data_IF_584996244624
#
_entry.id   IF_584996244624
#
_cell.length_a   1.000
_cell.length_b   1.000
_cell.length_c   1.000
_cell.angle_alpha   90.00
_cell.angle_beta   90.00
_cell.angle_gamma   90.00
#
_symmetry.space_group_name_H-M   'P 1'
#
loop_
_entity.id
_entity.type
_entity.pdbx_description
1 polymer ?
#
# COMPACT_ATOMS: atom_id res chain seq x y z
N UNK A 1 -9.37 3.81 -26.75
CA UNK A 1 -10.83 4.01 -27.26
C UNK A 1 -11.11 2.70 -25.96
N UNK A 2 -11.66 3.02 -25.03
CA UNK A 2 -11.70 1.80 -24.16
C UNK A 2 -13.45 1.12 -24.28
N UNK A 3 -13.72 0.34 -23.88
CA UNK A 3 -15.25 -0.42 -24.25
C UNK A 3 -16.06 0.19 -23.50
N UNK A 4 -17.22 0.20 -24.29
CA UNK A 4 -18.61 0.82 -23.96
C UNK A 4 -19.16 0.29 -22.83
N UNK A 5 -19.21 0.32 -21.83
CA UNK A 5 -19.79 -0.52 -20.49
C UNK A 5 -19.86 -0.19 -19.81
N UNK A 6 -19.93 1.44 -19.13
CA UNK A 6 -20.46 2.52 -18.09
C UNK A 6 -20.54 3.98 -18.62
N UNK A 7 -21.42 4.74 -17.98
CA UNK A 7 -21.31 6.23 -18.19
C UNK A 7 -20.34 6.15 -17.44
N UNK A 8 -19.29 5.68 -16.88
CA UNK A 8 -18.23 6.24 -15.89
C UNK A 8 -16.57 5.64 -16.22
N UNK A 9 -15.54 6.94 -16.28
CA UNK A 9 -14.34 6.43 -16.79
C UNK A 9 -13.64 6.16 -15.39
N UNK A 10 -12.25 5.49 -15.92
CA UNK A 10 -11.77 5.02 -14.34
C UNK A 10 -10.23 5.64 -14.99
N UNK A 11 -9.85 6.14 -13.80
CA UNK A 11 -9.19 6.75 -13.80
C UNK A 11 -7.65 6.26 -12.87
N UNK A 12 -6.28 6.13 -13.56
CA UNK A 12 -5.46 5.25 -11.95
C UNK A 12 -4.33 5.98 -11.33
N UNK A 13 -4.13 6.34 -10.28
CA UNK A 13 -2.93 6.88 -9.94
C UNK A 13 -1.64 6.05 -9.75
N UNK A 14 -0.33 6.84 -10.46
CA UNK A 14 0.85 6.08 -10.17
C UNK A 14 1.50 6.68 -9.24
N UNK A 15 1.99 6.12 -8.19
CA UNK A 15 3.26 7.00 -7.57
C UNK A 15 4.38 7.46 -8.01
N UNK A 16 4.75 8.80 -7.85
CA UNK A 16 6.24 9.25 -8.80
C UNK A 16 7.19 8.19 -7.72
N UNK A 17 8.10 8.41 -9.12
CA UNK A 17 9.94 7.58 -8.55
C UNK A 17 10.49 8.87 -7.73
N UNK A 18 10.32 8.58 -6.61
CA UNK A 18 11.19 9.27 -5.59
C UNK A 18 12.09 8.23 -4.32
N UNK A 19 13.25 8.77 -4.11
CA UNK A 19 14.04 8.17 -3.18
C UNK A 19 14.15 8.75 -1.50
N UNK A 20 14.24 7.31 -0.71
CA UNK A 20 13.94 7.59 0.79
C UNK A 20 14.81 9.01 1.03
N UNK A 21 15.71 9.34 0.38
CA UNK A 21 16.78 10.17 0.82
C UNK A 21 16.23 11.71 1.08
N UNK A 22 14.74 11.69 -0.30
CA UNK A 22 13.92 13.04 0.11
C UNK A 22 12.96 13.17 0.68
N UNK A 23 12.98 12.39 1.54
CA UNK A 23 11.99 12.10 2.67
C UNK A 23 10.69 12.42 2.39
N UNK A 24 10.01 12.16 1.17
CA UNK A 24 8.70 12.66 0.31
C UNK A 24 7.36 12.22 2.03
N UNK A 25 6.20 13.56 2.03
CA UNK A 25 5.85 13.11 3.16
C UNK A 25 4.44 12.67 1.98
N UNK A 26 3.62 12.27 2.72
CA UNK A 26 2.13 11.27 2.72
C UNK A 26 1.56 12.77 1.67
N UNK A 27 1.76 14.00 1.90
CA UNK A 27 0.72 14.89 0.98
C UNK A 27 1.66 15.25 -0.36
N UNK A 28 3.06 15.20 0.19
CA UNK A 28 3.57 15.18 -1.58
C UNK A 28 3.45 13.86 -2.59
N UNK A 29 2.26 12.70 -2.37
CA UNK A 29 2.01 11.97 -3.14
C UNK A 29 0.47 11.99 -3.68
N UNK A 30 -0.02 12.58 -2.65
CA UNK A 30 -1.22 13.22 -3.09
C UNK A 30 -1.83 14.90 -3.50
N UNK A 31 -0.63 15.27 -3.83
CA UNK A 31 -0.05 16.47 -4.45
C UNK A 31 -0.09 16.25 -5.92
N UNK A 32 1.41 15.16 -5.86
CA UNK A 32 1.91 14.52 -6.90
C UNK A 32 0.39 14.34 -7.77
N UNK A 33 -0.56 13.51 -7.64
CA UNK A 33 -1.76 13.42 -8.22
C UNK A 33 -3.02 14.20 -8.57
N UNK A 34 -2.99 15.24 -7.59
CA UNK A 34 -4.31 16.23 -7.54
C UNK A 34 -3.90 17.50 -8.71
N UNK A 35 -2.50 17.35 -8.67
CA UNK A 35 -1.67 18.91 -9.78
C UNK A 35 -1.77 17.85 -11.21
N UNK A 36 -1.52 16.47 -11.22
CA UNK A 36 -1.61 15.94 -12.41
C UNK A 36 -2.72 15.80 -13.19
N UNK A 37 -4.06 16.09 -12.67
CA UNK A 37 -5.10 15.59 -12.81
C UNK A 37 -6.30 17.18 -13.48
N UNK A 38 -6.90 16.87 -14.73
CA UNK A 38 -7.69 17.84 -15.02
C UNK A 38 -9.09 17.78 -14.16
N UNK A 39 -8.90 17.92 -13.01
CA UNK A 39 -10.24 17.63 -12.02
C UNK A 39 -11.38 17.97 -12.61
N UNK A 40 -11.03 19.89 -12.56
CA UNK A 40 -12.56 20.41 -13.44
C UNK A 40 -12.75 19.75 -14.05
N UNK A 41 -12.53 19.34 -15.34
CA UNK A 41 -13.30 18.40 -16.10
C UNK A 41 -14.28 17.33 -15.49
N UNK A 42 -14.18 16.41 -14.52
CA UNK A 42 -15.27 15.17 -13.98
C UNK A 42 -15.23 14.97 -12.63
N UNK A 43 -16.26 14.99 -12.67
CA UNK A 43 -17.19 14.70 -11.80
C UNK A 43 -16.67 13.03 -10.75
N UNK A 44 -15.82 13.57 -9.66
CA UNK A 44 -15.37 11.93 -9.31
C UNK A 44 -16.30 11.77 -8.78
N UNK A 45 -16.51 10.43 -8.66
CA UNK A 45 -18.31 9.72 -7.60
C UNK A 45 -17.49 9.31 -6.86
N UNK A 46 -16.37 8.18 -7.26
CA UNK A 46 -15.78 7.39 -6.21
C UNK A 46 -14.47 7.32 -6.34
N UNK A 47 -13.38 6.98 -5.09
CA UNK A 47 -11.93 7.15 -5.24
C UNK A 47 -11.52 5.56 -4.56
N UNK A 48 -11.40 4.54 -4.96
CA UNK A 48 -10.68 3.06 -4.61
C UNK A 48 -9.46 3.21 -3.89
N UNK A 49 -9.56 2.75 -3.06
CA UNK A 49 -8.02 2.31 -2.18
C UNK A 49 -7.71 0.74 -2.04
N UNK A 50 -6.16 0.31 -2.19
CA UNK A 50 -6.21 -1.07 -2.23
C UNK A 50 -4.98 -1.43 -0.93
N UNK A 51 -5.02 -2.04 -0.26
CA UNK A 51 -3.59 -2.48 1.04
C UNK A 51 -3.29 -0.49 1.31
N UNK A 52 -2.20 -0.60 1.69
CA UNK A 52 -1.59 0.74 2.28
C UNK A 52 -2.76 2.06 1.25
N UNK A 53 -2.61 1.51 -0.19
CA UNK A 53 -3.31 2.73 -1.43
C UNK A 53 -4.67 3.43 -0.54
N UNK A 54 -5.41 2.66 0.47
CA UNK A 54 -6.65 2.88 1.49
C UNK A 54 -6.49 4.43 2.05
N UNK A 55 -5.26 4.29 2.58
CA UNK A 55 -4.56 5.76 3.06
C UNK A 55 -4.68 6.94 2.55
N UNK A 56 -4.11 6.44 1.14
CA UNK A 56 -4.22 8.10 0.26
C UNK A 56 -5.37 7.95 -0.43
N UNK A 57 -6.41 6.83 -1.13
CA UNK A 57 -7.35 6.94 -1.55
C UNK A 57 -8.20 8.19 -0.43
N UNK A 58 -8.14 7.82 0.76
CA UNK A 58 -8.58 9.28 2.11
C UNK A 58 -8.84 10.02 1.94
N UNK A 59 -7.07 10.37 1.29
CA UNK A 59 -6.77 12.10 1.25
C UNK A 59 -6.82 12.72 -0.01
N UNK A 60 -6.91 11.92 -1.21
CA UNK A 60 -7.57 12.31 -2.26
C UNK A 60 -9.32 12.19 -2.50
N UNK A 61 -9.88 11.51 -1.43
CA UNK A 61 -11.63 12.13 -1.88
C UNK A 61 -11.81 13.23 -1.08
N UNK A 62 -11.00 13.87 0.17
CA UNK A 62 -10.92 15.08 0.78
C UNK A 62 -10.36 15.73 -0.21
N UNK A 63 -9.61 16.01 -0.78
CA UNK A 63 -8.92 16.48 -1.65
C UNK A 63 -9.92 17.46 -2.46
N UNK A 64 -10.46 16.49 -3.11
CA UNK A 64 -11.73 16.01 -4.55
C UNK A 64 -12.65 17.18 -3.88
N UNK A 65 -13.24 17.36 -3.21
CA UNK A 65 -14.05 18.37 -2.36
C UNK A 65 -13.74 19.94 -2.70
N UNK A 66 -12.69 20.06 -3.00
CA UNK A 66 -12.24 21.78 -3.41
C UNK A 66 -12.79 21.93 -4.78
N UNK A 67 -13.15 21.22 -5.53
CA UNK A 67 -13.22 20.50 -7.17
C UNK A 67 -14.82 20.64 -7.23
N UNK A 68 -15.52 19.48 -6.64
CA UNK A 68 -16.72 19.37 -6.67
C UNK A 68 -17.32 19.63 -5.63
N UNK A 69 -18.59 19.91 -5.43
CA UNK A 69 -19.70 19.86 -4.52
C UNK A 69 -20.43 18.60 -3.39
N UNK A 70 -20.30 17.20 -4.70
CA UNK A 70 -20.54 16.02 -3.79
C UNK A 70 -19.23 15.07 -2.97
N UNK A 71 -19.32 14.68 -2.01
CA UNK A 71 -18.07 14.46 -1.75
C UNK A 71 -17.81 12.50 -2.27
N UNK A 72 -16.98 12.17 -3.10
CA UNK A 72 -17.12 10.92 -3.54
C UNK A 72 -16.86 9.71 -3.02
N UNK A 73 -17.50 8.82 -3.23
CA UNK A 73 -17.54 7.56 -2.65
C UNK A 73 -16.37 7.36 -1.95
N UNK A 74 -16.06 6.50 -0.96
CA UNK A 74 -14.66 5.63 -0.51
C UNK A 74 -14.82 4.54 -0.93
N UNK A 75 -14.47 3.75 -1.34
CA UNK A 75 -14.57 2.04 -1.44
C UNK A 75 -12.59 1.49 -1.18
N UNK A 76 -12.60 1.09 0.09
CA UNK A 76 -11.59 0.55 0.17
C UNK A 76 -11.50 -1.17 0.26
N UNK A 77 -10.39 -1.77 -0.30
CA UNK A 77 -10.19 -3.06 -0.52
C UNK A 77 -8.83 -3.41 0.42
N UNK A 78 -9.00 -4.52 1.60
CA UNK A 78 -8.00 -4.78 2.77
C UNK A 78 -7.58 -3.76 3.15
N UNK A 79 -8.15 -2.59 3.43
CA UNK A 79 -7.31 -1.17 3.94
C UNK A 79 -6.95 -1.95 5.08
N UNK A 80 -5.20 -1.23 5.26
CA UNK A 80 -4.28 -1.41 5.91
C UNK A 80 -3.27 -0.11 6.23
N UNK A 81 -3.07 0.13 7.30
CA UNK A 81 -2.69 1.47 7.85
C UNK A 81 -1.05 0.84 8.05
N UNK A 82 -0.27 1.91 8.32
CA UNK A 82 1.26 1.62 8.11
C UNK A 82 2.14 1.78 9.54
N UNK A 83 2.88 0.48 10.25
CA UNK A 83 3.24 0.99 10.92
C UNK A 83 5.14 0.33 10.42
N UNK A 84 5.72 0.54 11.79
CA UNK A 84 7.52 -0.51 11.87
C UNK A 84 7.22 -1.59 11.61
N UNK A 85 6.57 -2.80 11.99
CA UNK A 85 6.04 -4.29 11.64
C UNK A 85 6.05 -4.68 10.57
N UNK A 86 5.30 -3.59 9.47
CA UNK A 86 4.86 -3.70 8.14
C UNK A 86 6.09 -3.80 7.51
N UNK A 87 7.24 -2.28 7.70
CA UNK A 87 8.21 -2.52 7.21
C UNK A 87 9.23 -3.90 6.99
N UNK A 88 9.20 -4.77 8.08
CA UNK A 88 10.00 -5.87 8.87
C UNK A 88 9.59 -7.10 7.84
N UNK A 89 8.19 -6.82 7.94
CA UNK A 89 7.20 -7.99 7.27
C UNK A 89 7.18 -8.07 5.66
N UNK A 90 7.36 -6.83 4.75
CA UNK A 90 7.75 -7.31 3.36
C UNK A 90 9.28 -7.22 3.43
N UNK A 91 9.80 -6.68 4.09
CA UNK A 91 10.93 -7.33 4.06
C UNK A 91 11.46 -8.86 4.40
N UNK A 92 10.70 -9.53 4.81
CA UNK A 92 10.61 -11.10 5.21
C UNK A 92 9.26 -11.35 4.26
N UNK A 93 8.56 -11.20 3.61
CA UNK A 93 8.56 -11.76 2.10
C UNK A 93 9.29 -11.60 0.82
N UNK A 94 9.92 -10.81 1.12
CA UNK A 94 11.31 -10.18 0.10
C UNK A 94 12.42 -11.39 -0.27
N UNK A 95 12.61 -11.67 0.80
CA UNK A 95 13.61 -12.53 1.40
C UNK A 95 12.96 -14.08 1.31
N UNK A 96 11.59 -14.51 1.38
CA UNK A 96 10.75 -15.76 1.22
C UNK A 96 10.83 -15.90 -0.45
N UNK A 97 10.61 -15.00 -1.02
CA UNK A 97 10.65 -15.04 -2.54
C UNK A 97 11.94 -15.40 -3.41
N UNK A 98 12.80 -14.88 -2.47
CA UNK A 98 13.82 -15.15 -3.23
C UNK A 98 14.34 -16.27 -2.49
N UNK A 99 14.40 -17.33 -1.41
CA UNK A 99 14.40 -18.33 -0.73
C UNK A 99 15.54 -19.29 -1.15
N UNK A 100 15.72 -19.56 -3.08
CA UNK A 100 16.16 -20.38 -3.23
C UNK A 100 17.54 -19.65 -3.73
N UNK A 101 17.66 -18.63 -3.79
CA UNK A 101 18.84 -17.65 -3.71
C UNK A 101 19.74 -17.51 -2.52
N UNK A 102 19.43 -18.02 -1.47
CA UNK A 102 20.03 -18.04 -0.46
C UNK A 102 20.07 -18.89 0.55
N UNK A 103 21.37 -19.47 1.20
CA UNK A 103 21.28 -20.28 2.08
C UNK A 103 20.22 -20.00 3.42
N UNK A 104 19.67 -20.81 4.32
CA UNK A 104 18.66 -21.14 5.26
C UNK A 104 19.45 -19.88 6.26
N UNK A 105 20.62 -20.14 6.63
CA UNK A 105 21.24 -19.27 7.74
C UNK A 105 21.27 -18.24 7.25
N UNK A 106 21.47 -17.65 5.91
CA UNK A 106 21.45 -16.15 5.05
C UNK A 106 20.18 -15.42 5.44
N UNK A 107 18.81 -16.41 4.74
CA UNK A 107 17.30 -16.06 5.04
C UNK A 107 17.48 -15.56 5.99
N UNK A 108 17.39 -16.52 7.54
CA UNK A 108 16.76 -16.76 8.99
C UNK A 108 17.89 -15.02 9.14
N UNK A 109 19.25 -14.86 8.92
CA UNK A 109 19.91 -13.72 9.69
C UNK A 109 19.13 -12.66 9.25
N UNK A 110 18.81 -12.59 7.78
CA UNK A 110 18.12 -11.31 7.39
C UNK A 110 17.37 -10.96 7.90
N UNK A 111 16.26 -12.02 8.39
CA UNK A 111 14.84 -11.73 9.11
C UNK A 111 15.32 -11.26 10.44
N UNK A 112 16.31 -12.01 10.81
CA UNK A 112 16.21 -11.61 12.50
C UNK A 112 17.26 -9.70 12.46
N UNK A 113 17.82 -9.87 11.34
CA UNK A 113 18.55 -8.19 11.11
C UNK A 113 17.21 -6.97 11.01
N UNK A 114 16.07 -7.86 9.82
CA UNK A 114 14.90 -6.96 9.56
C UNK A 114 14.09 -6.52 10.88
N UNK A 115 13.77 -7.41 11.75
CA UNK A 115 13.10 -7.14 13.65
C UNK A 115 14.26 -6.75 14.51
N UNK A 116 15.39 -6.31 14.05
CA UNK A 116 16.54 -5.18 15.07
C UNK A 116 16.16 -4.32 14.33
N UNK A 117 16.27 -3.84 13.28
CA UNK A 117 15.86 -2.33 12.57
C UNK A 117 14.94 -2.05 13.44
N UNK A 118 13.28 -2.67 12.88
CA UNK A 118 12.31 -2.16 13.67
C UNK A 118 11.99 -1.72 15.05
N UNK A 119 13.11 -2.50 15.96
CA UNK A 119 12.97 -2.63 17.07
C UNK A 119 14.00 -1.56 18.19
N UNK A 120 14.98 -0.92 17.23
CA UNK A 120 15.94 0.22 17.47
C UNK A 120 15.28 1.15 17.00
N UNK A 121 14.57 1.46 16.08
CA UNK A 121 14.01 2.36 15.42
C UNK A 121 12.29 2.75 15.54
N UNK A 122 12.24 2.41 16.85
CA UNK A 122 10.54 2.57 17.47
C UNK A 122 10.16 3.80 17.63
N UNK A 123 10.99 5.11 17.41
CA UNK A 123 9.92 6.23 17.01
C UNK A 123 10.30 6.93 15.65
N UNK A 124 10.87 6.38 14.48
CA UNK A 124 11.50 6.70 12.99
C UNK A 124 11.29 6.32 12.13
N UNK A 125 9.57 5.95 11.73
CA UNK A 125 9.85 4.84 10.00
C UNK A 125 10.47 5.50 9.16
N UNK A 126 10.65 6.51 8.62
CA UNK A 126 11.45 6.59 8.03
C UNK A 126 12.68 6.35 7.70
N UNK A 127 13.12 6.16 9.06
CA UNK A 127 14.61 6.21 9.14
C UNK A 127 15.00 4.77 9.64
N UNK A 128 13.63 3.64 10.18
CA UNK A 128 13.63 2.34 9.56
C UNK A 128 13.43 1.56 8.46
N UNK A 129 12.74 2.84 7.39
CA UNK A 129 12.59 2.25 5.98
C UNK A 129 14.40 2.55 5.30
N UNK A 130 15.05 3.24 5.87
CA UNK A 130 16.30 3.63 4.99
C UNK A 130 16.74 2.53 5.63
N UNK A 131 17.06 1.98 6.73
CA UNK A 131 18.13 0.87 7.21
C UNK A 131 17.69 -0.66 6.44
N UNK A 132 15.66 -0.66 6.32
CA UNK A 132 15.63 -1.91 5.75
C UNK A 132 15.83 -1.53 4.42
N UNK A 133 15.68 -0.83 3.53
CA UNK A 133 16.25 -0.83 2.28
C UNK A 133 18.21 -1.04 1.97
N UNK A 134 18.57 -0.75 2.91
CA UNK A 134 19.96 -0.89 3.16
C UNK A 134 20.15 -2.43 3.26
N UNK A 135 19.45 -3.16 4.08
CA UNK A 135 19.40 -4.75 4.37
C UNK A 135 18.92 -5.44 2.89
N UNK A 136 18.39 -4.82 2.71
CA UNK A 136 17.69 -5.31 1.18
C UNK A 136 18.70 -5.46 -0.01
N UNK A 137 19.49 -4.14 -0.39
CA UNK A 137 20.64 -3.86 -1.00
C UNK A 137 21.10 -4.24 -0.74
N UNK A 138 22.00 -5.02 0.22
CA UNK A 138 23.03 -6.31 0.95
C UNK A 138 22.70 -7.28 0.23
N UNK A 139 21.38 -7.94 0.16
CA UNK A 139 20.37 -9.44 0.22
C UNK A 139 20.63 -9.20 -1.31
N UNK A 140 20.11 -7.79 -2.01
CA UNK A 140 19.95 -8.42 -3.99
C UNK A 140 21.53 -8.41 -4.37
N UNK A 141 22.61 -7.67 -3.46
CA UNK A 141 23.85 -7.68 -4.20
C UNK A 141 24.04 -9.41 -3.85
N UNK A 142 24.09 -9.81 -2.91
CA UNK A 142 24.37 -11.64 -3.15
C UNK A 142 23.87 -12.41 -4.00
N UNK A 143 22.37 -12.23 -4.03
CA UNK A 143 21.68 -13.02 -5.23
C UNK A 143 22.06 -13.00 -6.37
N UNK A 144 22.11 -11.31 -7.12
CA UNK A 144 22.60 -10.56 -8.18
C UNK A 144 23.88 -11.36 -8.83
N UNK A 145 24.82 -11.18 -7.68
CA UNK A 145 26.32 -12.06 -7.77
C UNK A 145 25.97 -13.43 -8.24
N UNK A 146 25.01 -14.20 -7.44
CA UNK A 146 25.32 -15.55 -7.61
C UNK A 146 24.15 -15.93 -9.12
N UNK A 147 23.43 -14.94 -9.53
CA UNK A 147 23.15 -15.44 -11.26
C UNK A 147 23.90 -14.68 -11.70
N UNK A 148 25.03 -13.93 -11.60
CA UNK A 148 25.50 -14.36 -12.81
C UNK A 148 25.16 -12.42 -13.41
N UNK A 149 24.00 -11.64 -12.78
CA UNK A 149 23.43 -10.78 -13.39
C UNK A 149 24.16 -9.39 -12.95
N UNK A 150 24.31 -8.31 -14.13
CA UNK A 150 25.00 -6.83 -13.78
C UNK A 150 23.97 -6.06 -12.76
N UNK A 151 24.97 -5.29 -12.11
CA UNK A 151 24.74 -4.64 -10.92
C UNK A 151 23.72 -3.47 -11.76
N UNK A 152 23.54 -3.02 -13.18
CA UNK A 152 22.22 -2.71 -13.22
C UNK A 152 20.87 -2.61 -12.91
N UNK A 153 21.01 -4.20 -13.07
CA UNK A 153 19.72 -4.49 -12.92
C UNK A 153 19.16 -4.93 -11.13
N UNK A 154 20.39 -4.92 -10.65
CA UNK A 154 19.98 -5.09 -8.86
C UNK A 154 19.90 -3.24 -8.28
N UNK A 155 20.28 -2.63 -9.45
CA UNK A 155 20.24 -1.05 -8.83
C UNK A 155 18.40 -0.75 -9.48
N UNK A 156 18.34 -1.51 -10.18
CA UNK A 156 17.17 -0.79 -10.77
C UNK A 156 15.58 -1.57 -9.89
N UNK A 157 16.54 -2.57 -9.24
CA UNK A 157 15.13 -4.11 -8.53
C UNK A 157 14.88 -2.98 -6.81
N UNK A 158 16.23 -2.61 -6.66
CA UNK A 158 16.27 -1.88 -5.35
C UNK A 158 16.01 -0.49 -5.42
N UNK A 159 16.39 0.00 -6.44
CA UNK A 159 15.45 1.39 -6.87
C UNK A 159 13.94 1.01 -6.46
N UNK A 160 13.56 0.46 -7.22
CA UNK A 160 12.09 0.33 -6.93
C UNK A 160 11.48 -0.67 -5.38
N UNK A 161 12.12 -1.28 -4.90
CA UNK A 161 12.15 -1.90 -3.28
C UNK A 161 12.14 -0.39 -2.42
N UNK A 162 13.21 0.36 -2.66
CA UNK A 162 13.39 2.30 -2.10
C UNK A 162 12.00 2.66 -2.47
N UNK A 163 11.33 2.83 -3.64
CA UNK A 163 10.75 3.61 -4.10
C UNK A 163 8.86 2.91 -3.15
N UNK A 164 8.97 1.75 -3.13
CA UNK A 164 7.94 1.43 -1.76
C UNK A 164 8.13 1.74 -0.50
N UNK A 165 9.31 1.10 -0.26
CA UNK A 165 9.58 2.05 0.96
C UNK A 165 9.00 3.14 1.37
N UNK A 166 10.03 4.16 0.78
CA UNK A 166 9.53 5.77 0.61
C UNK A 166 7.79 5.86 0.76
N UNK A 167 6.84 4.95 -0.24
CA UNK A 167 5.18 5.62 -0.48
C UNK A 167 5.25 4.70 1.40
N UNK A 168 5.43 3.60 1.40
CA UNK A 168 4.90 2.84 3.54
C UNK A 168 5.50 4.20 3.94
N UNK A 169 6.43 4.38 4.57
CA UNK A 169 6.76 5.76 4.94
C UNK A 169 6.75 6.11 5.07
N UNK A 170 5.72 7.34 3.62
CA UNK A 170 4.65 8.52 3.98
C UNK A 170 3.16 8.44 4.06
N UNK A 171 3.04 7.06 3.85
CA UNK A 171 1.64 7.03 4.33
C UNK A 171 1.57 6.67 5.79
N UNK A 172 2.25 6.50 6.74
CA UNK A 172 2.02 6.91 8.43
C UNK A 172 2.10 8.10 8.57
N UNK A 173 2.24 9.05 7.91
CA UNK A 173 1.75 10.90 8.05
C UNK A 173 0.59 11.09 7.77
N UNK A 174 -0.26 10.40 7.30
CA UNK A 174 -1.77 10.29 6.99
C UNK A 174 -2.87 9.96 7.49
N UNK A 175 -3.48 10.59 8.33
CA UNK A 175 -4.69 10.19 9.07
C UNK A 175 -5.86 10.04 8.30
N UNK A 176 -6.40 8.94 8.32
CA UNK A 176 -7.20 8.31 7.09
C UNK A 176 -8.73 8.48 8.07
N UNK A 177 -8.28 8.13 9.51
CA UNK A 177 -10.01 7.65 10.24
C UNK A 177 -11.12 8.72 10.08
N UNK A 178 -11.08 9.98 9.45
CA UNK A 178 -12.44 10.52 9.29
C UNK A 178 -12.94 10.19 7.77
N UNK A 179 -12.52 9.67 7.31
CA UNK A 179 -13.11 9.53 5.95
C UNK A 179 -13.17 7.87 5.87
N UNK A 180 -12.28 6.48 6.71
CA UNK A 180 -12.68 5.29 6.26
C UNK A 180 -13.90 5.38 7.78
N UNK A 181 -14.25 6.06 8.70
CA UNK A 181 -15.45 6.07 9.95
C UNK A 181 -16.63 6.12 8.92
N UNK A 182 -16.49 6.94 7.79
CA UNK A 182 -17.58 6.75 6.22
C UNK A 182 -17.43 6.44 4.95
N UNK A 183 -16.18 5.13 5.00
CA UNK A 183 -15.92 4.78 3.68
C UNK A 183 -16.87 2.96 3.82
N UNK A 184 -16.82 1.93 2.78
CA UNK A 184 -17.44 0.66 2.75
C UNK A 184 -15.61 0.39 2.85
N UNK A 185 -15.29 -0.67 3.45
CA UNK A 185 -14.54 -1.82 2.92
C UNK A 185 -14.58 -3.17 2.84
N UNK A 186 -14.38 -3.52 1.44
CA UNK A 186 -14.57 -4.90 1.16
C UNK A 186 -12.94 -5.68 1.66
N UNK A 187 -13.29 -6.77 2.43
CA UNK A 187 -12.16 -7.57 3.60
C UNK A 187 -12.09 -9.01 3.34
N UNK A 188 -10.58 -9.41 2.65
CA UNK A 188 -10.83 -10.59 2.05
C UNK A 188 -10.34 -11.96 3.57
N UNK A 189 -10.28 -13.39 2.96
CA UNK A 189 -9.47 -14.02 3.94
C UNK A 189 -8.46 -13.47 4.86
N UNK A 190 -7.73 -13.36 3.99
CA UNK A 190 -5.92 -12.91 4.67
C UNK A 190 -6.15 -11.87 5.44
N UNK A 191 -6.76 -10.89 4.93
CA UNK A 191 -7.07 -9.77 5.97
C UNK A 191 -7.65 -10.04 7.26
N UNK A 192 -8.77 -10.89 7.25
CA UNK A 192 -9.51 -11.69 8.59
C UNK A 192 -8.74 -12.21 9.23
N UNK A 193 -7.72 -12.90 8.49
CA UNK A 193 -6.83 -13.70 9.34
C UNK A 193 -5.52 -12.40 9.96
N UNK A 194 -5.27 -11.76 9.33
CA UNK A 194 -4.31 -11.08 9.97
C UNK A 194 -4.87 -10.00 11.26
N UNK A 195 -6.43 -9.78 10.84
CA UNK A 195 -7.20 -9.32 11.83
C UNK A 195 -6.92 -10.42 13.52
N UNK A 196 -7.30 -11.73 12.79
CA UNK A 196 -7.49 -12.45 13.97
C UNK A 196 -5.95 -12.98 14.38
N UNK A 197 -5.24 -13.05 13.90
CA UNK A 197 -3.73 -13.04 14.59
C UNK A 197 -3.35 -11.67 15.33
N UNK A 198 -4.19 -10.46 15.55
CA UNK A 198 -3.87 -9.31 15.98
C UNK A 198 -2.56 -8.47 15.21
N UNK A 199 -2.44 -8.66 14.00
CA UNK A 199 -1.84 -7.78 13.28
C UNK A 199 -1.96 -6.26 13.20
N UNK A 200 -0.99 -5.35 13.83
CA UNK A 200 -1.08 -4.31 14.50
C UNK A 200 -1.94 -3.29 13.18
N UNK A 201 -1.03 -3.61 12.05
CA UNK A 201 -1.73 -2.27 10.98
C UNK A 201 -3.10 -2.17 10.64
N UNK A 202 -3.77 -3.85 10.59
CA UNK A 202 -5.45 -4.55 10.29
C UNK A 202 -6.02 -4.13 11.41
N UNK A 203 -5.70 -4.55 12.90
CA UNK A 203 -6.61 -4.23 14.01
C UNK A 203 -6.48 -2.52 14.05
N UNK A 204 -5.61 -2.20 14.47
CA UNK A 204 -5.98 -0.38 13.65
C UNK A 204 -6.82 -0.10 12.74
N UNK A 205 -6.38 -0.33 11.48
CA UNK A 205 -7.60 -0.48 10.61
C UNK A 205 -8.89 -0.54 10.79
N UNK A 206 -9.07 -1.58 11.29
CA UNK A 206 -10.72 -2.07 11.72
C UNK A 206 -11.43 -1.23 12.59
N UNK A 207 -10.15 -0.86 13.84
CA UNK A 207 -11.11 0.13 15.01
C UNK A 207 -11.55 1.57 14.03
N UNK A 208 -11.71 2.22 12.84
CA UNK A 208 -11.51 3.19 12.74
C UNK A 208 -12.46 3.00 11.41
N UNK A 209 -12.63 1.50 10.48
CA UNK A 209 -13.33 1.62 9.15
C UNK A 209 -15.16 1.63 9.75
N UNK A 210 -16.12 2.70 8.70
CA UNK A 210 -17.09 2.53 8.78
C UNK A 210 -18.26 1.44 8.52
N UNK A 211 -17.97 0.71 7.53
CA UNK A 211 -18.43 -0.44 6.95
C UNK A 211 -17.58 -1.76 6.44
N UNK A 212 -17.87 -2.64 7.16
CA UNK A 212 -16.67 -3.96 6.83
C UNK A 212 -17.81 -4.66 5.94
N UNK A 213 -17.26 -5.11 4.78
CA UNK A 213 -18.03 -6.37 3.81
C UNK A 213 -16.88 -7.28 3.82
N UNK A 214 -16.83 -8.50 4.76
CA UNK A 214 -15.96 -9.70 3.89
C UNK A 214 -16.58 -10.58 2.90
N UNK A 215 -15.65 -10.77 2.19
CA UNK A 215 -14.96 -11.60 1.27
C UNK A 215 -14.97 -13.08 1.50
N UNK A 216 -14.96 -14.63 0.99
CA UNK A 216 -14.37 -15.39 1.31
C UNK A 216 -13.44 -15.66 -0.55
N UNK A 217 -12.78 -14.72 -0.21
CA UNK A 217 -11.54 -14.79 -1.69
C UNK A 217 -9.93 -13.80 -0.84
N UNK A 218 -8.77 -14.43 -1.46
CA UNK A 218 -7.94 -14.12 -0.82
C UNK A 218 -7.30 -12.75 -1.11
N UNK A 219 -6.57 -12.05 -0.84
CA UNK A 219 -6.20 -10.61 -1.14
C UNK A 219 -5.44 -10.53 -2.49
N UNK A 220 -5.25 -11.42 -2.85
CA UNK A 220 -4.29 -11.52 -4.38
C UNK A 220 -5.81 -11.29 -5.00
N UNK A 221 -6.73 -11.74 -5.00
CA UNK A 221 -7.79 -11.54 -6.37
C UNK A 221 -9.06 -10.93 -5.97
N UNK A 222 -8.94 -10.36 -4.37
CA UNK A 222 -10.02 -9.54 -4.84
C UNK A 222 -10.34 -8.15 -5.60
N UNK A 223 -9.01 -7.69 -6.31
CA UNK A 223 -9.55 -6.90 -7.83
C UNK A 223 -9.88 -7.24 -8.88
N UNK A 224 -9.57 -9.29 -8.63
CA UNK A 224 -10.03 -10.31 -10.39
C UNK A 224 -11.35 -10.31 -10.05
N UNK A 225 -12.58 -11.04 -9.05
CA UNK A 225 -13.56 -11.44 -9.11
C UNK A 225 -14.66 -10.30 -8.84
N UNK A 226 -15.42 -10.36 -9.45
CA UNK A 226 -16.83 -9.89 -9.49
C UNK A 226 -17.50 -10.08 -7.78
N UNK A 227 -17.29 -11.08 -6.89
CA UNK A 227 -17.51 -10.56 -5.02
C UNK A 227 -17.63 -9.14 -4.72
N UNK A 228 -16.35 -8.35 -5.04
CA UNK A 228 -16.51 -7.46 -4.37
C UNK A 228 -17.41 -6.30 -5.61
N UNK A 229 -17.62 -6.33 -6.52
CA UNK A 229 -19.07 -5.57 -7.54
C UNK A 229 -20.21 -6.14 -7.10
N UNK A 230 -20.21 -7.42 -6.60
CA UNK A 230 -21.59 -7.20 -5.90
C UNK A 230 -22.23 -7.05 -4.79
N UNK A 231 -21.03 -6.82 -3.74
CA UNK A 231 -21.20 -6.34 -2.72
C UNK A 231 -21.87 -4.77 -2.67
N UNK A 232 -21.41 -3.74 -4.06
CA UNK A 232 -21.62 -2.61 -3.96
C UNK A 232 -22.57 -2.49 -4.55
N UNK A 233 -23.40 -3.15 -5.60
CA UNK A 233 -24.57 -3.40 -6.15
C UNK A 233 -25.76 -3.44 -4.80
N UNK A 234 -25.51 -4.65 -3.80
CA UNK A 234 -26.12 -5.15 -3.25
C UNK A 234 -26.58 -3.90 -1.88
N UNK A 235 -25.10 -2.97 -1.57
CA UNK A 235 -25.69 -2.21 -0.79
C UNK A 235 -25.74 -0.66 -1.16
N UNK A 236 -26.16 -0.79 -2.74
CA UNK A 236 -26.77 0.79 -2.99
C UNK A 236 -25.83 1.27 -3.21
N UNK A 237 -24.36 1.62 -3.63
CA UNK A 237 -23.86 2.03 -3.57
C UNK A 237 -23.07 2.64 -5.01
N UNK A 238 -24.04 2.33 -5.81
CA UNK A 238 -23.51 2.90 -7.29
C UNK A 238 -25.49 2.12 -7.69
#
# INVERSE_FOLDING_TARGET
MGPAWSDYGFLQTTPPSVRLSERPSGDFYTEHWIRGGEWEKYEVVAVLGYCVGSVYAAELAQRLTRWQSTEPKVILFDPQLTDSQLLAMEMHKMIGMAGPLFSDEEAERARQSATAIIETHAGGLVDAAIEIVGLYREMATIAFKRLGLADSRRDEVVLLFESYMTWLSAAAQVDPSTVWRRSTAITSTDWAAMESRGDTTVLNASKVIGRKFPVDIDHADLMRTDSAVQILLDEGEF
#
